data_IF_121416992049
#
_entry.id   IF_121416992049
#
_cell.length_a   1.000
_cell.length_b   1.000
_cell.length_c   1.000
_cell.angle_alpha   90.00
_cell.angle_beta   90.00
_cell.angle_gamma   90.00
#
_symmetry.space_group_name_H-M   'P 1'
#
loop_
_entity.id
_entity.type
_entity.pdbx_description
1 polymer ?
#
# COMPACT_ATOMS: atom_id res chain seq x y z
N UNK A 1 -10.30 28.86 -20.59
CA UNK A 1 -9.04 27.48 -19.47
C UNK A 1 -7.84 27.70 -19.61
N UNK A 2 -7.17 28.59 -19.32
CA UNK A 2 -5.37 28.83 -19.34
C UNK A 2 -4.85 27.66 -19.24
N UNK A 3 -4.36 26.63 -20.40
CA UNK A 3 -3.07 26.01 -20.21
C UNK A 3 -1.69 26.24 -19.08
N UNK A 4 -2.10 25.31 -17.73
CA UNK A 4 -1.07 25.50 -16.89
C UNK A 4 0.03 25.54 -17.61
N UNK A 5 1.24 26.05 -17.14
CA UNK A 5 2.34 25.60 -17.03
C UNK A 5 2.62 24.65 -16.45
N UNK A 6 4.27 23.86 -17.17
CA UNK A 6 4.73 22.72 -16.99
C UNK A 6 5.22 22.16 -15.52
N UNK A 7 5.22 23.34 -14.56
CA UNK A 7 5.95 23.86 -13.07
C UNK A 7 4.74 23.73 -12.41
N UNK A 8 3.63 24.36 -12.50
CA UNK A 8 1.78 24.67 -12.16
C UNK A 8 1.75 23.04 -11.83
N UNK A 9 1.59 22.32 -13.13
CA UNK A 9 0.96 20.77 -12.72
C UNK A 9 1.87 19.86 -12.06
N UNK A 10 3.28 20.31 -12.08
CA UNK A 10 4.16 19.57 -11.22
C UNK A 10 3.37 19.75 -10.18
N UNK A 11 3.72 21.25 -9.63
CA UNK A 11 2.88 21.68 -8.38
C UNK A 11 1.91 21.00 -8.20
N UNK A 12 0.72 21.24 -8.62
CA UNK A 12 -0.63 20.41 -8.41
C UNK A 12 -1.06 19.32 -8.68
N UNK A 13 0.11 18.28 -9.18
CA UNK A 13 0.02 17.09 -9.05
C UNK A 13 0.93 16.65 -7.75
N UNK A 14 1.57 17.54 -6.80
CA UNK A 14 2.34 17.52 -6.15
C UNK A 14 1.16 17.58 -4.62
N UNK A 15 0.30 18.40 -5.11
CA UNK A 15 -0.65 18.52 -3.73
C UNK A 15 -1.95 17.83 -4.17
N UNK A 16 -2.29 17.22 -5.32
CA UNK A 16 -3.19 16.14 -5.62
C UNK A 16 -3.21 15.06 -4.27
N UNK A 17 -4.20 14.63 -4.02
CA UNK A 17 -4.27 13.52 -2.96
C UNK A 17 -4.39 11.88 -3.71
N UNK A 18 -3.81 12.13 -5.37
CA UNK A 18 -4.08 10.87 -6.25
C UNK A 18 -2.70 10.31 -5.47
N UNK A 19 -2.57 9.10 -5.69
CA UNK A 19 -0.90 8.32 -5.68
C UNK A 19 -0.83 8.32 -6.82
N UNK A 20 0.86 8.62 -7.03
CA UNK A 20 1.91 8.95 -7.96
C UNK A 20 1.25 7.68 -8.67
N UNK A 21 2.12 7.27 -10.24
CA UNK A 21 1.57 6.52 -10.80
C UNK A 21 2.56 5.34 -10.60
N UNK A 22 3.84 5.55 -10.15
CA UNK A 22 4.79 4.81 -10.02
C UNK A 22 4.47 3.26 -8.12
N UNK A 23 3.97 4.37 -7.45
CA UNK A 23 3.16 3.75 -6.32
C UNK A 23 1.82 2.92 -6.57
N UNK A 24 0.98 3.32 -7.40
CA UNK A 24 0.33 2.21 -7.37
C UNK A 24 0.41 1.11 -8.46
N UNK A 25 1.70 1.49 -9.14
CA UNK A 25 1.89 -0.10 -9.98
C UNK A 25 2.88 -0.96 -8.81
N UNK A 26 3.25 -0.43 -8.11
CA UNK A 26 4.30 -1.06 -6.74
C UNK A 26 2.92 -1.85 -6.33
N UNK A 27 1.75 -1.02 -5.38
CA UNK A 27 0.94 -1.62 -5.05
C UNK A 27 -0.14 -3.38 -5.77
N UNK A 28 -0.20 -2.65 -7.22
CA UNK A 28 -0.84 -3.52 -8.09
C UNK A 28 -0.09 -4.96 -8.19
N UNK A 29 1.33 -4.53 -8.47
CA UNK A 29 2.16 -5.63 -8.54
C UNK A 29 2.49 -6.53 -7.34
N UNK A 30 2.84 -5.99 -5.98
CA UNK A 30 2.77 -6.29 -4.79
C UNK A 30 1.52 -7.39 -4.42
N UNK A 31 0.33 -6.98 -4.96
CA UNK A 31 -1.01 -7.64 -4.50
C UNK A 31 -1.42 -8.92 -5.30
N UNK A 32 -1.14 -9.00 -6.62
CA UNK A 32 -1.04 -9.86 -6.98
C UNK A 32 0.10 -11.54 -6.50
N UNK A 33 1.37 -10.46 -6.29
CA UNK A 33 2.26 -11.70 -5.98
C UNK A 33 1.99 -11.99 -4.45
N UNK A 34 1.90 -11.12 -4.12
CA UNK A 34 1.11 -11.87 -2.07
C UNK A 34 -0.30 -12.29 -2.29
N UNK A 35 -1.09 -12.72 -2.83
CA UNK A 35 -2.65 -13.46 -3.82
C UNK A 35 -2.08 -14.43 -4.04
N UNK A 36 -1.29 -14.89 -4.68
CA UNK A 36 -0.60 -15.97 -5.35
C UNK A 36 -0.11 -16.87 -4.00
N UNK A 37 1.13 -16.11 -3.21
CA UNK A 37 1.56 -17.06 -2.11
C UNK A 37 0.78 -18.06 -1.26
N UNK A 38 -0.77 -17.34 -0.72
CA UNK A 38 -1.46 -18.32 -0.15
C UNK A 38 -1.75 -19.60 -0.54
N UNK A 39 -2.29 -19.15 -2.27
CA UNK A 39 -2.48 -20.16 -3.36
C UNK A 39 -1.59 -21.25 -3.18
N UNK A 40 -0.59 -21.17 -3.57
CA UNK A 40 0.97 -21.91 -4.03
C UNK A 40 0.96 -22.70 -2.26
N UNK A 41 0.73 -22.41 -1.21
CA UNK A 41 0.46 -23.00 0.23
C UNK A 41 -0.53 -24.32 0.11
N UNK A 42 -1.42 -23.57 -0.50
CA UNK A 42 -2.69 -24.68 -0.47
C UNK A 42 -2.14 -25.99 -1.55
N UNK A 43 -1.59 -25.46 -2.94
CA UNK A 43 -1.25 -26.67 -3.54
C UNK A 43 -0.60 -27.55 -2.96
N UNK A 44 0.84 -26.77 -2.46
CA UNK A 44 1.46 -27.82 -2.00
C UNK A 44 1.20 -28.82 -0.30
N UNK A 45 0.16 -28.06 0.54
CA UNK A 45 0.26 -28.65 1.69
C UNK A 45 -1.60 -29.31 1.46
N UNK A 46 -2.19 -28.82 0.83
CA UNK A 46 -3.63 -30.14 0.76
C UNK A 46 -3.55 -30.96 -0.80
N UNK A 47 -2.33 -30.88 -1.44
CA UNK A 47 -2.54 -31.48 -2.56
C UNK A 47 -3.60 -31.28 -3.72
N UNK A 48 -4.00 -29.95 -3.79
CA UNK A 48 -5.12 -30.07 -4.38
C UNK A 48 -4.64 -30.06 -5.73
N UNK A 49 -5.78 -30.96 -6.84
CA UNK A 49 -5.58 -30.77 -8.22
C UNK A 49 -5.90 -29.59 -9.04
N UNK A 50 -4.71 -28.89 -9.82
CA UNK A 50 -5.26 -27.64 -10.24
C UNK A 50 -5.69 -27.34 -11.43
N UNK A 51 -6.07 -28.89 -11.95
CA UNK A 51 -7.17 -29.07 -13.08
C UNK A 51 -8.55 -28.92 -12.99
N UNK A 52 -9.07 -28.82 -11.72
CA UNK A 52 -10.59 -28.90 -10.69
C UNK A 52 -10.24 -28.06 -10.38
N UNK A 53 -9.65 -27.73 -9.78
CA UNK A 53 -9.69 -26.19 -8.86
C UNK A 53 -9.10 -24.73 -9.29
N UNK A 54 -8.85 -24.44 -10.36
CA UNK A 54 -8.20 -23.62 -11.39
C UNK A 54 -9.04 -22.37 -11.68
N UNK A 55 -10.47 -22.26 -11.47
CA UNK A 55 -11.66 -21.68 -11.30
C UNK A 55 -11.71 -20.89 -10.37
N UNK A 56 -11.50 -21.28 -9.48
CA UNK A 56 -11.73 -21.03 -7.43
C UNK A 56 -10.49 -20.15 -7.56
N UNK A 57 -8.86 -21.02 -7.44
CA UNK A 57 -7.91 -20.22 -7.82
C UNK A 57 -8.10 -18.71 -8.24
N UNK A 58 -8.49 -18.64 -9.32
CA UNK A 58 -8.35 -17.43 -10.33
C UNK A 58 -9.02 -16.45 -9.48
N UNK A 59 -10.70 -17.21 -9.19
CA UNK A 59 -11.21 -16.21 -8.26
C UNK A 59 -10.73 -15.34 -7.15
N UNK A 60 -9.77 -15.97 -6.67
CA UNK A 60 -9.30 -15.91 -4.92
C UNK A 60 -8.26 -14.96 -5.47
N UNK A 61 -7.67 -14.95 -6.28
CA UNK A 61 -6.18 -14.51 -6.58
C UNK A 61 -7.02 -12.72 -6.98
N UNK A 62 -7.88 -13.18 -8.33
CA UNK A 62 -8.57 -11.89 -8.46
C UNK A 62 -9.02 -10.74 -7.62
N UNK A 63 -9.95 -11.29 -6.67
CA UNK A 63 -10.72 -10.89 -5.58
C UNK A 63 -9.64 -10.36 -4.39
N UNK A 64 -9.03 -11.31 -4.30
CA UNK A 64 -8.13 -10.87 -3.29
C UNK A 64 -6.99 -9.59 -3.72
N UNK A 65 -6.49 -9.87 -4.67
CA UNK A 65 -5.52 -8.67 -5.42
C UNK A 65 -6.25 -7.13 -5.46
N UNK A 66 -7.62 -7.45 -5.78
CA UNK A 66 -8.41 -6.17 -5.78
C UNK A 66 -8.72 -5.49 -4.19
N UNK A 67 -8.95 -6.09 -3.51
CA UNK A 67 -9.25 -5.89 -2.04
C UNK A 67 -7.78 -5.72 -1.15
N UNK A 68 -6.85 -6.54 -1.56
CA UNK A 68 -4.94 -5.68 -1.05
C UNK A 68 -4.34 -5.00 -2.07
N UNK A 69 -4.91 -4.30 -2.99
CA UNK A 69 -4.60 -2.82 -3.96
C UNK A 69 -5.39 -1.82 -3.05
N UNK A 70 -6.76 -2.06 -2.67
CA UNK A 70 -7.35 -1.14 -2.26
C UNK A 70 -6.84 -0.70 -0.43
N UNK A 71 -6.52 -1.85 0.06
CA UNK A 71 -6.05 -1.59 1.12
C UNK A 71 -5.00 -0.95 1.42
N UNK A 72 -3.78 -1.44 0.66
CA UNK A 72 -2.69 -0.75 0.30
C UNK A 72 -2.49 0.86 -0.01
N UNK A 73 -3.92 1.03 -0.81
CA UNK A 73 -3.89 2.50 -1.42
C UNK A 73 -4.69 3.53 -0.11
N UNK A 74 -5.43 2.92 0.72
CA UNK A 74 -6.12 3.35 2.07
C UNK A 74 -4.95 3.56 3.42
N UNK A 75 -4.24 2.90 3.11
CA UNK A 75 -3.52 2.20 4.21
C UNK A 75 -2.59 3.34 4.10
N UNK A 76 -1.77 4.06 2.65
CA UNK A 76 -0.85 4.72 2.67
C UNK A 76 -1.31 6.31 3.02
N UNK A 77 -2.54 6.67 2.55
CA UNK A 77 -3.43 8.13 3.09
C UNK A 77 -3.34 8.14 4.29
N UNK A 78 -3.41 7.50 5.42
CA UNK A 78 -3.45 7.05 6.84
C UNK A 78 -2.21 7.45 7.13
N UNK A 79 -1.05 6.88 6.97
CA UNK A 79 0.21 6.72 6.91
C UNK A 79 1.00 8.28 6.41
N UNK A 80 0.89 8.35 5.34
CA UNK A 80 1.09 9.61 5.03
C UNK A 80 1.41 10.60 5.95
N UNK A 81 -0.11 11.30 6.34
CA UNK A 81 0.13 12.11 7.69
C UNK A 81 0.96 12.25 8.92
N UNK A 82 0.37 10.94 9.49
CA UNK A 82 1.74 10.26 10.52
C UNK A 82 2.82 10.33 10.14
N UNK A 83 3.60 10.44 8.89
CA UNK A 83 4.73 10.33 8.73
C UNK A 83 5.42 12.05 8.75
N UNK A 84 4.25 12.90 7.96
CA UNK A 84 4.41 14.44 7.79
C UNK A 84 4.65 14.71 9.26
N UNK A 85 4.11 14.32 10.13
CA UNK A 85 3.93 14.85 11.72
C UNK A 85 4.82 14.24 11.67
N UNK A 86 5.40 12.88 12.03
CA UNK A 86 6.83 12.51 12.81
C UNK A 86 8.07 13.21 12.61
N UNK A 87 7.91 13.02 10.62
CA UNK A 87 9.61 12.71 9.96
C UNK A 87 9.34 14.62 9.82
N UNK A 88 8.71 15.28 9.81
CA UNK A 88 8.57 16.84 9.06
C UNK A 88 9.74 17.64 9.81
N UNK A 89 9.67 17.21 11.05
CA UNK A 89 11.19 18.42 11.91
C UNK A 89 12.23 18.00 11.65
N UNK A 90 12.45 16.38 11.17
CA UNK A 90 13.78 15.85 11.06
C UNK A 90 14.38 16.45 9.63
N UNK A 91 12.84 16.39 8.87
CA UNK A 91 13.26 16.97 7.41
C UNK A 91 13.82 18.63 7.16
N UNK A 92 12.83 19.17 8.02
CA UNK A 92 13.00 20.97 8.14
C UNK A 92 14.72 21.37 8.37
N UNK A 93 15.45 20.14 9.82
CA UNK A 93 16.29 20.18 10.09
C UNK A 93 17.53 19.91 9.44
N UNK A 94 17.26 18.71 8.42
CA UNK A 94 18.70 18.51 7.15
C UNK A 94 18.27 19.62 5.85
N UNK A 95 17.05 20.22 5.60
CA UNK A 95 17.07 21.36 4.51
C UNK A 95 17.75 22.44 5.40
N UNK A 96 17.05 22.74 6.37
CA UNK A 96 17.87 23.89 7.23
C UNK A 96 19.47 23.90 7.03
N UNK A 97 20.47 23.21 7.38
CA UNK A 97 21.61 22.53 7.42
C UNK A 97 22.25 22.45 5.88
N UNK A 98 21.57 22.30 5.14
CA UNK A 98 21.75 22.17 3.22
C UNK A 98 21.91 23.50 3.14
N UNK A 99 21.00 24.46 3.47
CA UNK A 99 21.04 25.57 2.61
C UNK A 99 21.19 26.46 3.77
N UNK A 100 22.45 26.36 4.44
CA UNK A 100 22.34 26.98 6.00
C UNK A 100 23.59 28.20 5.47
N UNK A 101 24.55 27.74 4.13
CA UNK A 101 25.28 28.64 3.63
C UNK A 101 24.84 29.06 2.61
N UNK A 102 24.10 29.61 1.87
CA UNK A 102 23.23 30.07 0.77
C UNK A 102 22.41 31.56 0.85
N UNK A 103 23.11 31.95 1.21
CA UNK A 103 22.97 33.53 1.74
C UNK A 103 22.04 34.33 0.37
N UNK A 104 22.07 33.49 -0.87
CA UNK A 104 21.35 34.37 -1.93
C UNK A 104 19.93 33.57 -1.89
N UNK A 105 19.41 32.83 -0.94
CA UNK A 105 18.29 31.91 -1.11
C UNK A 105 17.26 32.54 0.23
N UNK A 106 16.39 33.00 -0.87
CA UNK A 106 15.32 33.85 0.04
C UNK A 106 14.35 32.69 0.84
N UNK A 107 13.85 32.99 1.98
CA UNK A 107 13.31 32.33 2.95
C UNK A 107 11.97 31.41 2.43
N UNK A 108 10.98 32.01 1.53
CA UNK A 108 9.90 31.15 0.92
C UNK A 108 10.80 30.25 0.00
N UNK A 109 11.66 30.53 -0.97
CA UNK A 109 12.22 29.07 -1.42
C UNK A 109 12.18 28.11 -0.84
N UNK A 110 13.17 29.10 0.33
CA UNK A 110 13.51 27.21 1.71
C UNK A 110 12.55 26.83 1.89
N UNK A 111 11.42 27.41 2.04
CA UNK A 111 10.10 26.76 2.62
C UNK A 111 9.48 25.43 1.64
N UNK A 112 9.52 26.43 0.57
CA UNK A 112 8.68 25.52 -0.57
C UNK A 112 9.83 24.24 -1.14
N UNK A 113 10.85 24.42 -1.01
CA UNK A 113 11.75 23.17 -1.12
C UNK A 113 11.83 21.91 0.30
N UNK A 114 12.10 22.38 1.28
CA UNK A 114 11.38 21.92 2.76
C UNK A 114 10.02 21.05 2.43
N UNK A 115 8.80 21.89 2.27
CA UNK A 115 7.83 21.29 1.66
C UNK A 115 7.84 20.18 0.60
N UNK A 116 8.59 20.49 -0.27
CA UNK A 116 8.64 19.64 -1.66
C UNK A 116 9.05 18.05 -0.97
N UNK A 117 10.37 18.30 -0.54
CA UNK A 117 11.18 17.40 0.41
C UNK A 117 10.46 16.54 1.45
N UNK A 118 9.67 17.08 2.46
CA UNK A 118 8.97 16.50 3.23
C UNK A 118 8.05 15.41 2.54
N UNK A 119 7.06 15.87 1.61
CA UNK A 119 6.24 15.19 0.58
C UNK A 119 6.66 14.19 -0.10
N UNK A 120 7.68 14.28 -0.35
CA UNK A 120 8.60 13.23 -1.46
C UNK A 120 8.56 12.23 -0.29
N UNK A 121 9.71 12.35 0.66
CA UNK A 121 9.98 11.49 1.51
C UNK A 121 8.77 11.05 1.90
N UNK A 122 7.75 11.34 2.56
CA UNK A 122 6.49 10.94 3.45
C UNK A 122 5.92 10.08 2.06
N UNK A 123 5.81 10.36 0.84
CA UNK A 123 4.70 9.62 0.14
C UNK A 123 5.59 8.21 -0.36
N UNK A 124 7.50 8.11 -0.84
CA UNK A 124 7.71 6.82 -0.24
C UNK A 124 8.04 6.36 0.73
N UNK A 125 8.03 6.31 2.18
CA UNK A 125 8.05 5.91 3.25
C UNK A 125 6.61 5.09 3.76
N UNK A 126 5.56 6.01 3.33
CA UNK A 126 4.23 5.64 3.49
C UNK A 126 4.00 4.49 2.66
N UNK A 127 4.36 4.71 0.94
CA UNK A 127 4.11 3.18 -0.08
C UNK A 127 4.79 2.23 0.60
N UNK A 128 6.02 2.10 1.01
CA UNK A 128 6.99 0.58 1.70
C UNK A 128 6.30 0.08 3.01
N UNK A 129 5.50 1.25 4.03
CA UNK A 129 5.43 1.11 5.34
C UNK A 129 4.14 0.08 4.65
N UNK A 130 2.86 0.97 3.94
CA UNK A 130 1.53 0.74 3.66
C UNK A 130 1.83 -0.85 2.92
N UNK A 131 2.43 -1.20 2.01
CA UNK A 131 2.45 -2.94 1.64
C UNK A 131 3.31 -3.59 2.79
N UNK A 132 4.04 -3.22 3.67
CA UNK A 132 4.78 -4.10 4.87
C UNK A 132 3.32 -4.39 5.49
N UNK A 133 2.47 -3.57 6.05
CA UNK A 133 1.37 -3.17 6.96
C UNK A 133 0.52 -4.58 6.51
N UNK A 134 -0.30 -3.96 5.27
CA UNK A 134 -1.28 -4.99 4.43
C UNK A 134 -0.81 -6.38 4.17
N UNK A 135 0.52 -6.37 4.10
CA UNK A 135 1.00 -7.87 3.84
C UNK A 135 1.19 -8.83 5.11
N UNK A 136 1.76 -8.33 5.74
CA UNK A 136 2.11 -8.82 7.69
C UNK A 136 0.41 -8.75 7.94
N UNK A 137 -0.88 -8.19 7.81
CA UNK A 137 -1.84 -8.20 8.09
C UNK A 137 -2.67 -9.75 7.88
N UNK A 138 -2.42 -9.26 6.12
CA UNK A 138 -3.29 -10.38 5.63
C UNK A 138 -2.67 -11.79 5.54
N UNK A 139 -1.37 -12.08 5.34
CA UNK A 139 -0.88 -13.06 5.74
C UNK A 139 -1.50 -13.51 7.41
N UNK A 140 -1.16 -13.09 8.57
CA UNK A 140 -1.66 -13.54 9.73
C UNK A 140 -3.04 -13.32 9.58
N UNK A 141 -4.21 -13.33 9.34
CA UNK A 141 -5.09 -13.31 9.51
C UNK A 141 -5.75 -14.17 8.46
N UNK A 142 -5.07 -14.88 7.36
CA UNK A 142 -4.77 -15.66 6.38
C UNK A 142 -4.65 -17.23 6.99
N UNK A 143 -3.81 -17.02 7.51
CA UNK A 143 -3.28 -18.12 8.05
C UNK A 143 -4.30 -18.59 9.41
N UNK A 144 -4.82 -17.90 10.67
CA UNK A 144 -5.30 -17.94 11.22
C UNK A 144 -6.87 -18.41 10.82
N UNK A 145 -7.37 -17.84 9.89
CA UNK A 145 -8.40 -18.40 9.35
C UNK A 145 -7.93 -19.54 8.68
N UNK A 146 -7.45 -20.19 7.92
CA UNK A 146 -6.58 -21.34 7.02
C UNK A 146 -6.67 -22.57 8.00
N UNK A 147 -6.02 -22.04 9.07
CA UNK A 147 -5.34 -23.54 9.81
C UNK A 147 -6.36 -23.74 11.44
N UNK A 148 -7.18 -23.06 11.70
CA UNK A 148 -7.86 -22.92 13.09
C UNK A 148 -9.47 -22.49 12.82
N UNK A 149 -9.92 -21.89 12.46
CA UNK A 149 -11.44 -21.49 11.80
C UNK A 149 -12.10 -22.39 10.91
N UNK A 150 -11.27 -22.82 9.78
CA UNK A 150 -11.96 -22.96 8.34
C UNK A 150 -11.17 -24.85 8.52
N UNK A 151 -10.21 -25.06 9.50
CA UNK A 151 -9.88 -26.20 9.09
C UNK A 151 -10.01 -27.30 9.07
N UNK A 152 -11.93 -27.50 9.22
CA UNK A 152 -12.88 -29.16 8.87
C UNK A 152 -13.45 -28.68 7.54
N UNK A 153 -13.18 -27.46 6.85
CA UNK A 153 -13.78 -27.24 5.50
C UNK A 153 -13.06 -28.20 4.39
N UNK A 154 -13.55 -28.48 3.28
CA UNK A 154 -12.85 -29.18 2.12
C UNK A 154 -12.00 -28.03 1.91
N UNK A 155 -10.90 -28.24 1.16
CA UNK A 155 -9.75 -27.53 0.88
C UNK A 155 -10.32 -26.66 -0.51
N UNK A 156 -11.10 -26.98 -1.07
CA UNK A 156 -11.48 -25.93 -2.05
C UNK A 156 -11.92 -24.65 -1.19
N UNK A 157 -13.48 -24.63 -0.38
CA UNK A 157 -13.78 -23.47 0.59
C UNK A 157 -12.80 -23.15 1.51
N UNK A 158 -12.01 -24.06 2.04
CA UNK A 158 -10.95 -23.42 3.10
C UNK A 158 -10.54 -22.04 1.92
N UNK A 159 -9.56 -22.72 1.03
CA UNK A 159 -8.75 -21.97 0.57
C UNK A 159 -9.82 -20.08 0.30
N UNK A 160 -10.85 -20.91 -0.60
CA UNK A 160 -11.16 -19.76 -1.38
C UNK A 160 -12.07 -18.14 -0.43
N UNK A 161 -12.77 -19.15 1.47
CA UNK A 161 -13.08 -17.96 2.51
C UNK A 161 -11.95 -17.42 3.31
N UNK A 162 -10.70 -18.66 3.02
CA UNK A 162 -9.41 -17.89 4.04
C UNK A 162 -8.97 -16.91 3.02
N UNK A 163 -8.64 -17.07 1.86
CA UNK A 163 -8.14 -15.84 0.85
C UNK A 163 -8.58 -14.52 0.58
N UNK A 164 -10.19 -15.07 0.46
CA UNK A 164 -10.86 -13.64 0.38
C UNK A 164 -10.84 -13.25 1.36
N UNK A 165 -11.80 -13.62 2.36
CA UNK A 165 -12.12 -13.36 3.76
C UNK A 165 -10.84 -12.38 4.58
N UNK A 166 -9.59 -12.95 4.18
CA UNK A 166 -8.39 -12.32 4.86
C UNK A 166 -8.30 -11.26 4.27
N UNK A 167 -8.38 -10.80 2.87
CA UNK A 167 -8.11 -9.66 2.41
C UNK A 167 -9.17 -8.65 2.23
N UNK A 168 -10.65 -9.84 2.39
CA UNK A 168 -12.08 -8.61 2.48
C UNK A 168 -11.85 -7.86 4.26
N UNK A 169 -11.67 -8.33 4.83
CA UNK A 169 -11.01 -8.10 6.31
C UNK A 169 -9.91 -7.06 6.27
N UNK A 170 -8.73 -7.40 5.71
CA UNK A 170 -7.75 -6.56 5.80
C UNK A 170 -8.63 -4.84 5.11
N UNK A 171 -9.08 -5.33 3.82
CA UNK A 171 -9.61 -4.03 3.09
C UNK A 171 -10.72 -3.22 4.14
N UNK A 172 -11.57 -4.09 5.19
CA UNK A 172 -12.31 -3.43 5.64
C UNK A 172 -11.44 -2.74 6.83
N UNK A 173 -10.61 -2.88 7.34
CA UNK A 173 -9.90 -2.40 8.46
C UNK A 173 -9.27 -1.07 8.08
N UNK A 174 -8.62 -1.44 6.66
CA UNK A 174 -7.83 -0.19 6.06
C UNK A 174 -8.57 0.69 6.26
N UNK A 175 -10.29 0.95 5.98
CA UNK A 175 -11.05 1.94 5.81
C UNK A 175 -11.47 2.22 7.07
N UNK A 176 -11.26 2.06 8.19
CA UNK A 176 -11.41 2.43 9.57
C UNK A 176 -11.04 4.17 9.71
N UNK A 177 -11.59 4.76 9.88
CA UNK A 177 -11.31 6.11 10.29
C UNK A 177 -10.59 6.39 11.51
N UNK A 178 -9.01 7.01 11.85
CA UNK A 178 -8.56 7.10 13.02
C UNK A 178 -9.08 8.58 13.13
#
# INVERSE_FOLDING_TARGET
MGKFTREEEVLLSSYSPSNSARSNALFYLNAVVISLAPLYLFYGVHQMEVAESWIVWIISAVASAYFLSMACKNQKRLLKHQIVMKRGSAVDREINQKYANDKKMSTKEKEERALFRKNEVADSEATYLSIFFTNVLFLSIMLFLAFFLLANLTPIFNSLLSVIGAAGLVAFLSTAKN
#
